data_IF_385875330703
#
_entry.id   IF_385875330703
#
_cell.length_a   1.000
_cell.length_b   1.000
_cell.length_c   1.000
_cell.angle_alpha   90.00
_cell.angle_beta   90.00
_cell.angle_gamma   90.00
#
_symmetry.space_group_name_H-M   'P 1'
#
loop_
_entity.id
_entity.type
_entity.pdbx_description
1 polymer ?
#
# COMPACT_ATOMS: atom_id res chain seq x y z
N UNK A 1 2.04 -6.26 -34.92
CA UNK A 1 1.47 -4.89 -34.96
C UNK A 1 -0.24 -4.87 -34.87
N UNK A 2 -0.53 -4.39 -33.49
CA UNK A 2 -1.73 -4.46 -32.81
C UNK A 2 -2.00 -5.71 -32.15
N UNK A 3 -2.61 -5.53 -30.79
CA UNK A 3 -2.68 -6.66 -29.90
C UNK A 3 -2.00 -6.92 -28.65
N UNK A 4 -1.12 -6.07 -28.53
CA UNK A 4 -0.10 -6.26 -27.01
C UNK A 4 -0.04 -5.29 -26.11
N UNK A 5 -0.80 -4.34 -26.52
CA UNK A 5 -1.09 -2.86 -25.65
C UNK A 5 -2.27 -3.36 -24.74
N UNK A 6 -2.58 -4.41 -24.38
CA UNK A 6 -4.54 -4.13 -23.28
C UNK A 6 -3.96 -5.35 -21.98
N UNK A 7 -3.19 -5.77 -21.93
CA UNK A 7 -2.82 -6.40 -20.29
C UNK A 7 -1.91 -5.93 -19.34
N UNK A 8 -0.80 -5.38 -19.85
CA UNK A 8 -0.21 -4.64 -19.15
C UNK A 8 -0.56 -3.13 -18.86
N UNK A 9 -1.89 -2.93 -19.58
CA UNK A 9 -2.35 -2.00 -18.93
C UNK A 9 -3.52 -2.03 -17.16
N UNK A 10 -3.75 -3.26 -16.99
CA UNK A 10 -4.36 -3.53 -15.97
C UNK A 10 -3.86 -3.63 -14.98
N UNK A 11 -2.60 -4.10 -14.64
CA UNK A 11 -1.83 -3.89 -12.99
C UNK A 11 -0.93 -2.91 -12.95
N UNK A 12 -1.29 -1.86 -13.92
CA UNK A 12 -0.65 -0.99 -13.48
C UNK A 12 -2.12 0.57 -13.72
N UNK A 13 -3.10 -0.23 -13.28
CA UNK A 13 -4.75 0.42 -12.84
C UNK A 13 -4.76 0.88 -11.56
N UNK A 14 -4.41 -0.04 -11.39
CA UNK A 14 -4.51 -0.39 -9.43
C UNK A 14 -3.44 0.05 -8.69
N UNK A 15 -2.57 0.43 -9.00
CA UNK A 15 -1.96 1.43 -8.40
C UNK A 15 -1.56 2.63 -8.99
N UNK A 16 -2.28 3.41 -9.12
CA UNK A 16 -2.74 5.06 -9.41
C UNK A 16 -1.24 5.55 -9.88
N UNK A 17 -0.82 5.61 -11.42
CA UNK A 17 0.44 6.68 -11.64
C UNK A 17 -0.59 7.99 -12.19
N UNK A 18 -0.72 8.72 -10.99
CA UNK A 18 -1.17 10.26 -11.11
C UNK A 18 -0.11 10.63 -12.31
N UNK A 19 -0.64 10.93 -13.52
CA UNK A 19 0.65 11.42 -14.08
C UNK A 19 0.71 12.90 -13.07
N UNK A 20 1.96 12.95 -12.54
CA UNK A 20 2.44 14.37 -11.76
C UNK A 20 3.05 14.97 -13.24
N UNK A 21 2.28 15.83 -13.30
CA UNK A 21 2.55 17.05 -14.15
C UNK A 21 4.23 17.32 -13.86
N UNK A 22 5.61 17.74 -14.45
CA UNK A 22 6.49 17.95 -13.96
C UNK A 22 6.46 19.54 -13.55
N UNK A 23 5.87 19.76 -12.19
CA UNK A 23 5.96 20.17 -11.26
C UNK A 23 7.50 21.71 -11.27
N UNK A 24 7.09 22.56 -11.69
CA UNK A 24 7.97 23.71 -12.18
C UNK A 24 8.94 23.96 -10.64
N UNK A 25 10.19 23.69 -11.00
CA UNK A 25 11.08 23.60 -9.83
C UNK A 25 11.35 24.54 -9.25
N UNK A 26 10.56 25.53 -8.67
CA UNK A 26 10.57 26.39 -8.64
C UNK A 26 11.37 26.89 -6.91
N UNK A 27 13.00 27.25 -7.05
CA UNK A 27 13.57 26.37 -5.68
C UNK A 27 12.93 27.38 -4.72
N UNK A 28 12.20 26.53 -3.67
CA UNK A 28 11.84 27.41 -2.03
C UNK A 28 12.65 26.91 -1.27
N UNK A 29 13.90 28.06 -0.87
CA UNK A 29 14.97 27.79 -0.01
C UNK A 29 14.47 27.03 1.81
N UNK A 30 14.59 26.32 1.66
CA UNK A 30 14.53 25.51 3.36
C UNK A 30 13.37 24.50 3.81
N UNK A 31 13.61 23.53 3.08
CA UNK A 31 12.71 22.47 3.75
C UNK A 31 13.38 21.10 3.48
N UNK A 32 14.25 20.83 4.40
CA UNK A 32 14.98 19.53 4.46
C UNK A 32 13.70 18.57 5.07
N UNK A 33 13.13 18.04 4.01
CA UNK A 33 11.83 16.79 4.08
C UNK A 33 13.10 15.55 4.15
N UNK A 34 13.40 15.11 5.43
CA UNK A 34 14.28 13.91 5.77
C UNK A 34 13.43 12.72 6.33
N UNK A 35 12.57 12.17 4.82
CA UNK A 35 11.61 11.16 5.34
C UNK A 35 11.79 10.16 3.76
N UNK A 36 12.64 9.81 3.05
CA UNK A 36 12.50 8.60 2.20
C UNK A 36 13.31 7.62 3.11
N UNK A 37 13.00 6.69 3.24
CA UNK A 37 13.70 5.62 3.65
C UNK A 37 14.65 5.08 2.70
N UNK A 38 16.16 5.30 2.98
CA UNK A 38 17.07 4.88 2.40
C UNK A 38 17.24 3.07 2.37
N UNK A 39 16.17 2.68 2.67
CA UNK A 39 16.56 0.98 2.34
C UNK A 39 15.67 0.47 1.87
N UNK A 40 15.33 1.03 -0.01
CA UNK A 40 15.21 -0.21 -0.82
C UNK A 40 15.81 -1.59 -0.87
N UNK A 41 15.17 -2.82 0.35
CA UNK A 41 15.68 -4.22 1.07
C UNK A 41 15.71 -4.65 -0.60
N UNK A 42 15.19 -4.33 -1.59
CA UNK A 42 14.92 -5.24 -3.04
C UNK A 42 15.92 -4.20 -3.96
N UNK A 43 17.17 -4.59 -4.72
CA UNK A 43 17.65 -4.33 -5.64
C UNK A 43 16.61 -4.95 -7.26
N UNK A 44 15.93 -3.67 -7.46
CA UNK A 44 15.03 -4.16 -8.48
C UNK A 44 15.81 -4.23 -9.99
N UNK A 45 16.73 -4.04 -10.50
CA UNK A 45 17.72 -3.79 -11.66
C UNK A 45 18.16 -5.29 -11.62
N UNK A 46 18.80 -5.96 -10.38
CA UNK A 46 18.80 -7.42 -10.55
C UNK A 46 17.69 -8.23 -10.78
N UNK A 47 16.17 -8.17 -9.67
CA UNK A 47 15.08 -8.88 -10.93
C UNK A 47 14.70 -8.47 -11.97
N UNK A 48 14.95 -7.21 -12.54
CA UNK A 48 14.43 -7.20 -13.76
C UNK A 48 15.53 -8.16 -14.71
N UNK A 49 16.40 -8.36 -14.50
CA UNK A 49 17.44 -9.10 -15.32
C UNK A 49 17.17 -10.92 -14.99
N UNK A 50 16.43 -11.13 -13.88
CA UNK A 50 16.24 -12.36 -13.97
C UNK A 50 15.13 -12.72 -14.22
N UNK A 51 14.01 -11.64 -15.11
CA UNK A 51 12.88 -11.70 -16.03
C UNK A 51 12.47 -12.51 -16.83
N UNK A 52 13.77 -12.53 -17.81
CA UNK A 52 14.02 -12.95 -18.79
C UNK A 52 13.81 -14.34 -19.01
N UNK A 53 14.70 -15.19 -18.21
CA UNK A 53 14.75 -16.24 -18.15
C UNK A 53 13.36 -17.26 -17.81
N UNK A 54 13.18 -17.82 -18.48
CA UNK A 54 11.67 -19.00 -18.49
C UNK A 54 11.56 -19.59 -17.58
N UNK A 55 10.30 -19.72 -16.62
CA UNK A 55 9.82 -20.42 -15.78
C UNK A 55 9.80 -21.86 -15.76
N UNK A 56 10.11 -22.35 -14.94
CA UNK A 56 10.02 -23.81 -14.70
C UNK A 56 8.81 -24.13 -14.78
N UNK A 57 8.00 -24.93 -15.90
CA UNK A 57 6.85 -25.72 -16.05
C UNK A 57 7.18 -27.01 -16.43
N UNK A 58 5.67 -27.91 -15.29
CA UNK A 58 5.53 -29.25 -14.41
C UNK A 58 4.44 -29.01 -15.29
N UNK A 59 3.35 -29.85 -16.23
CA UNK A 59 2.50 -29.72 -16.57
C UNK A 59 1.57 -31.20 -15.76
N UNK A 60 2.19 -31.98 -14.71
CA UNK A 60 1.43 -32.51 -14.06
C UNK A 60 1.35 -32.04 -12.66
N UNK A 61 1.49 -30.71 -12.10
CA UNK A 61 1.69 -30.05 -11.03
C UNK A 61 1.17 -28.76 -11.17
N UNK A 62 1.82 -28.02 -12.54
CA UNK A 62 1.37 -26.25 -12.46
C UNK A 62 0.16 -26.33 -13.06
N UNK A 63 -0.99 -25.47 -12.59
CA UNK A 63 -2.10 -25.22 -13.31
C UNK A 63 -2.73 -24.98 -14.49
N UNK A 64 -1.34 -24.33 -15.25
CA UNK A 64 -1.25 -23.23 -16.61
C UNK A 64 0.50 -23.67 -16.94
N UNK A 65 0.88 -22.94 -17.86
CA UNK A 65 2.12 -23.06 -18.72
C UNK A 65 2.27 -21.55 -18.46
N UNK A 66 3.28 -20.43 -17.48
CA UNK A 66 3.32 -19.86 -17.47
C UNK A 66 3.97 -18.59 -18.17
N UNK A 67 5.06 -19.12 -19.19
CA UNK A 67 5.63 -18.83 -20.23
C UNK A 67 5.05 -19.13 -21.47
N UNK A 68 3.84 -19.18 -21.88
CA UNK A 68 2.74 -19.19 -22.95
C UNK A 68 1.26 -18.37 -22.65
N UNK A 69 1.42 -16.95 -23.12
CA UNK A 69 0.79 -16.18 -23.31
C UNK A 69 -1.01 -16.96 -23.20
N UNK A 70 -1.10 -17.22 -24.80
CA UNK A 70 -2.70 -17.95 -24.19
C UNK A 70 -2.79 -18.57 -23.00
N UNK A 71 -2.13 -20.09 -22.78
CA UNK A 71 -2.11 -20.49 -21.16
C UNK A 71 -2.52 -19.47 -20.14
N UNK A 72 -1.63 -18.53 -20.26
CA UNK A 72 -1.74 -17.60 -18.97
C UNK A 72 -3.35 -16.87 -18.69
N UNK A 73 -4.01 -16.34 -19.84
CA UNK A 73 -4.95 -15.69 -20.43
C UNK A 73 -6.21 -16.51 -20.34
N UNK A 74 -6.01 -18.25 -20.70
CA UNK A 74 -7.39 -18.85 -20.55
C UNK A 74 -7.36 -19.34 -19.09
N UNK A 75 -6.27 -19.39 -18.43
CA UNK A 75 -6.48 -19.60 -16.84
C UNK A 75 -6.93 -18.32 -16.26
N UNK A 76 -6.63 -17.15 -16.53
CA UNK A 76 -6.73 -16.43 -15.43
C UNK A 76 -8.25 -15.28 -15.94
N UNK A 77 -8.81 -16.08 -17.04
CA UNK A 77 -10.49 -15.89 -17.65
C UNK A 77 -10.92 -16.43 -16.79
N UNK A 78 -10.97 -18.10 -16.04
CA UNK A 78 -11.42 -18.60 -15.41
C UNK A 78 -11.46 -18.68 -13.89
N UNK A 79 -10.17 -18.00 -13.76
CA UNK A 79 -9.64 -18.02 -12.28
C UNK A 79 -10.33 -16.61 -11.21
N UNK A 80 -10.94 -17.17 -10.00
CA UNK A 80 -11.64 -16.47 -9.50
C UNK A 80 -10.88 -15.85 -8.43
N UNK A 81 -10.87 -14.49 -8.39
CA UNK A 81 -9.74 -14.02 -7.17
C UNK A 81 -10.41 -13.54 -6.30
N UNK A 82 -9.86 -14.75 -4.80
CA UNK A 82 -10.39 -14.75 -3.66
C UNK A 82 -9.26 -13.28 -2.82
N UNK A 83 -9.77 -12.48 -2.96
CA UNK A 83 -9.44 -10.76 -1.69
C UNK A 83 -9.26 -11.42 -0.64
N UNK A 84 -8.60 -12.75 -0.40
CA UNK A 84 -8.31 -12.26 1.43
C UNK A 84 -7.38 -11.05 2.04
N UNK A 85 -8.28 -10.42 2.37
CA UNK A 85 -7.89 -9.37 3.10
C UNK A 85 -8.07 -9.40 4.43
N UNK A 86 -8.00 -8.66 5.56
CA UNK A 86 -8.17 -8.61 6.89
C UNK A 86 -8.89 -9.19 7.55
N UNK A 87 -9.86 -10.11 7.78
CA UNK A 87 -10.95 -10.41 8.02
C UNK A 87 -11.63 -9.07 8.74
N UNK A 88 -13.27 -8.99 8.30
CA UNK A 88 -14.13 -7.43 8.73
C UNK A 88 -14.15 -7.61 10.19
N UNK A 89 -13.75 -6.61 10.75
CA UNK A 89 -13.74 -6.24 11.66
C UNK A 89 -15.21 -6.18 12.28
N UNK A 90 -16.06 -6.39 13.23
CA UNK A 90 -17.52 -6.48 13.40
C UNK A 90 -17.79 -4.85 13.57
N UNK A 91 -16.93 -4.21 14.75
CA UNK A 91 -16.89 -2.99 14.70
C UNK A 91 -15.48 -1.83 15.17
N UNK A 92 -15.59 -1.33 13.59
CA UNK A 92 -14.76 -0.50 13.28
C UNK A 92 -14.62 0.93 13.95
N UNK A 93 -13.53 1.10 14.66
CA UNK A 93 -13.35 2.07 15.61
C UNK A 93 -13.62 3.38 14.41
N UNK A 94 -14.08 4.13 14.78
CA UNK A 94 -14.70 5.24 14.14
C UNK A 94 -13.77 6.37 13.92
N UNK A 95 -13.36 7.18 13.04
CA UNK A 95 -12.97 8.61 12.78
C UNK A 95 -13.21 9.02 13.70
N UNK A 96 -11.92 10.14 14.74
CA UNK A 96 -12.60 11.04 15.55
C UNK A 96 -11.84 12.15 14.83
N UNK A 97 -12.97 13.37 14.30
CA UNK A 97 -12.32 14.30 13.70
C UNK A 97 -12.63 15.98 15.02
N UNK A 98 -12.01 16.34 15.60
CA UNK A 98 -12.03 17.23 16.61
C UNK A 98 -10.83 17.86 16.56
N UNK A 99 -10.79 19.30 16.61
CA UNK A 99 -9.68 20.43 16.89
C UNK A 99 -9.32 20.20 18.38
N UNK A 100 -8.07 20.29 18.86
CA UNK A 100 -7.16 19.92 19.95
C UNK A 100 -6.36 20.99 20.03
N UNK A 101 -5.87 21.72 20.92
CA UNK A 101 -4.92 22.77 21.28
C UNK A 101 -3.54 22.54 20.38
N UNK A 102 -2.87 23.26 20.52
CA UNK A 102 -1.47 23.25 19.91
C UNK A 102 -0.03 22.34 20.88
N UNK A 103 -0.48 22.98 22.23
CA UNK A 103 0.11 22.37 23.06
C UNK A 103 -0.10 21.20 23.20
N UNK A 104 -1.32 20.81 23.97
CA UNK A 104 -1.56 19.74 24.25
C UNK A 104 -1.06 18.22 23.22
N UNK A 105 -1.37 18.80 21.84
CA UNK A 105 -0.93 17.78 20.90
C UNK A 105 0.43 17.60 20.64
N UNK A 106 1.20 18.56 20.90
CA UNK A 106 2.83 18.37 21.20
C UNK A 106 2.60 17.44 22.15
N UNK A 107 2.37 17.95 23.37
CA UNK A 107 2.70 16.87 24.83
C UNK A 107 2.25 15.40 24.44
N UNK A 108 1.32 15.21 23.73
CA UNK A 108 1.02 13.93 23.38
C UNK A 108 1.71 13.40 22.29
N UNK A 109 2.00 14.21 21.52
CA UNK A 109 3.15 13.37 20.49
C UNK A 109 4.99 13.38 21.49
N UNK A 110 5.37 13.90 22.07
CA UNK A 110 6.14 13.47 22.42
C UNK A 110 6.09 12.69 23.32
N UNK A 111 5.31 12.48 24.28
CA UNK A 111 4.75 10.85 24.65
C UNK A 111 5.53 9.44 23.94
N UNK A 112 5.40 9.75 22.53
CA UNK A 112 6.22 8.52 21.80
C UNK A 112 5.48 7.56 20.94
N UNK A 113 5.23 6.72 21.10
CA UNK A 113 4.61 5.79 19.85
C UNK A 113 3.54 5.24 20.18
N UNK A 114 2.85 5.34 19.90
CA UNK A 114 1.24 4.70 20.09
C UNK A 114 0.46 5.70 21.59
N UNK A 115 0.98 6.88 20.78
CA UNK A 115 0.12 8.28 22.15
C UNK A 115 -1.16 8.32 21.57
N UNK A 116 -1.53 7.91 20.41
CA UNK A 116 -3.13 7.93 20.39
C UNK A 116 -3.67 6.78 21.08
N UNK A 117 -3.05 5.59 21.18
CA UNK A 117 -3.97 4.46 22.08
C UNK A 117 -4.04 4.54 23.32
N UNK A 118 -3.07 6.01 23.54
CA UNK A 118 -2.93 5.97 25.43
C UNK A 118 -4.62 6.97 25.42
N UNK A 119 -4.33 7.87 24.40
CA UNK A 119 -5.18 9.19 24.64
C UNK A 119 -6.22 8.74 24.57
N UNK A 120 -7.14 7.97 23.66
CA UNK A 120 -8.08 6.65 23.72
C UNK A 120 -8.50 5.69 24.92
N UNK A 121 -7.53 5.44 25.85
CA UNK A 121 -7.75 4.34 26.97
C UNK A 121 -8.13 5.81 28.06
N UNK A 122 -7.36 7.07 27.78
CA UNK A 122 -7.80 7.90 29.30
C UNK A 122 -9.39 8.50 28.39
N UNK A 123 -9.46 8.51 27.34
CA UNK A 123 -11.08 9.02 26.70
C UNK A 123 -12.39 7.72 27.07
N UNK A 124 -11.73 6.91 27.51
CA UNK A 124 -12.51 5.33 27.75
C UNK A 124 -12.70 5.47 29.52
N UNK A 125 -11.56 5.30 29.72
CA UNK A 125 -11.58 5.49 31.75
C UNK A 125 -12.18 6.50 32.13
N UNK A 126 -12.60 7.94 31.39
CA UNK A 126 -12.79 8.99 31.65
C UNK A 126 -14.80 8.98 31.39
N UNK A 127 -15.08 8.29 30.47
CA UNK A 127 -16.47 7.94 30.42
C UNK A 127 -16.63 7.07 31.65
N UNK A 128 -16.06 5.98 31.47
CA UNK A 128 -16.49 4.85 32.47
C UNK A 128 -16.60 5.35 34.02
N UNK A 129 -15.86 6.16 34.45
CA UNK A 129 -16.13 7.05 35.54
C UNK A 129 -16.45 7.99 35.62
N UNK A 130 -17.55 8.33 34.68
CA UNK A 130 -18.60 9.75 34.45
C UNK A 130 -17.72 11.16 34.56
N UNK A 131 -16.53 11.32 34.09
CA UNK A 131 -15.64 12.37 34.19
C UNK A 131 -16.37 13.18 32.77
N UNK A 132 -16.58 12.71 31.93
CA UNK A 132 -16.98 13.04 30.51
C UNK A 132 -18.57 12.51 30.35
#
# INVERSE_FOLDING_TARGET
MVELARVVLVLVYWYGVKRFAPFPRDAHPGTSGGCMNKHAKTDWDRVRREADEPVPYDPAVDPYDPNSGDAVEAFWKRARVIRRGRPPVAIRRPTLNMRVDADVLEHLRASGRGWQTRVNAILRDAVKSGRL
#
